data_IF_442996887602
#
_entry.id   IF_442996887602
#
_cell.length_a   1.000
_cell.length_b   1.000
_cell.length_c   1.000
_cell.angle_alpha   90.00
_cell.angle_beta   90.00
_cell.angle_gamma   90.00
#
_symmetry.space_group_name_H-M   'P 1'
#
loop_
_entity.id
_entity.type
_entity.pdbx_description
1 polymer ?
#
# COMPACT_ATOMS: atom_id res chain seq x y z
N UNK A 1 -14.30 0.17 -5.35
CA UNK A 1 -13.21 0.28 -4.05
C UNK A 1 -13.40 1.82 -4.08
N UNK A 2 -13.77 2.89 -4.65
CA UNK A 2 -13.85 3.81 -4.41
C UNK A 2 -15.19 4.57 -3.62
N UNK A 3 -16.49 3.71 -3.74
CA UNK A 3 -17.82 3.66 -3.08
C UNK A 3 -17.50 3.27 -1.56
N UNK A 4 -16.42 2.15 -1.24
CA UNK A 4 -16.02 1.62 -0.20
C UNK A 4 -15.32 2.26 0.55
N UNK A 5 -14.20 2.59 -0.05
CA UNK A 5 -13.44 4.41 0.59
C UNK A 5 -14.05 5.39 1.43
N UNK A 6 -15.42 5.27 0.88
CA UNK A 6 -16.38 6.40 1.56
C UNK A 6 -16.76 6.33 2.64
N UNK A 7 -16.85 5.18 3.40
CA UNK A 7 -17.86 4.29 4.02
C UNK A 7 -16.90 3.77 5.05
N UNK A 8 -15.67 3.28 4.74
CA UNK A 8 -15.18 2.35 5.78
C UNK A 8 -14.40 3.60 6.58
N UNK A 9 -14.44 2.96 7.99
CA UNK A 9 -13.07 3.90 8.97
C UNK A 9 -11.84 3.65 8.98
N UNK A 10 -10.94 2.66 8.25
CA UNK A 10 -10.02 2.25 7.84
C UNK A 10 -10.09 1.44 6.76
N UNK A 11 -8.69 1.16 6.24
CA UNK A 11 -8.12 -0.12 5.47
C UNK A 11 -6.73 -0.62 5.65
N UNK A 12 -7.24 -2.11 5.04
CA UNK A 12 -5.38 -3.07 4.60
C UNK A 12 -5.12 -2.72 3.88
N UNK A 13 -4.28 -2.08 2.72
CA UNK A 13 -3.54 -2.31 1.61
C UNK A 13 -2.76 -3.20 1.60
N UNK A 14 -2.68 -3.83 0.66
CA UNK A 14 -1.51 -5.50 0.50
C UNK A 14 -0.71 -5.41 -0.81
N UNK A 15 0.12 -5.32 -0.43
CA UNK A 15 1.07 -5.03 -1.81
C UNK A 15 1.80 -6.51 -1.93
N UNK A 16 1.94 -6.72 -3.33
CA UNK A 16 3.27 -7.48 -3.60
C UNK A 16 4.60 -7.72 -3.25
N UNK A 17 5.25 -8.63 -2.64
CA UNK A 17 6.79 -8.48 -2.04
C UNK A 17 7.47 -8.42 -3.50
N UNK A 18 7.22 -8.95 -4.73
CA UNK A 18 7.97 -8.82 -5.55
C UNK A 18 7.83 -7.70 -6.60
N UNK A 19 6.68 -7.32 -7.19
CA UNK A 19 6.06 -6.30 -7.64
C UNK A 19 6.66 -5.11 -6.88
N UNK A 20 5.96 -4.58 -5.29
CA UNK A 20 5.80 -3.57 -4.55
C UNK A 20 4.34 -2.56 -5.05
N UNK A 21 4.62 -1.52 -5.48
CA UNK A 21 3.99 -0.44 -5.85
C UNK A 21 3.44 -0.36 -7.15
N UNK A 22 2.91 -0.99 -7.13
CA UNK A 22 1.92 -0.74 -8.76
C UNK A 22 0.86 0.16 -8.91
N UNK A 23 0.67 0.44 -10.41
CA UNK A 23 -0.35 1.70 -10.85
C UNK A 23 -1.20 1.76 -10.16
N UNK A 24 -2.26 0.49 -10.28
CA UNK A 24 -3.43 -0.13 -9.52
C UNK A 24 -3.60 0.38 -7.93
N UNK A 25 -2.17 0.12 -7.70
CA UNK A 25 -2.22 0.33 -5.93
C UNK A 25 -2.23 1.53 -5.77
N UNK A 26 -1.16 2.73 -6.47
CA UNK A 26 -1.19 3.98 -6.39
C UNK A 26 -2.59 4.51 -6.62
N UNK A 27 -3.20 4.41 -8.07
CA UNK A 27 -4.31 4.87 -7.81
C UNK A 27 -5.56 4.71 -6.43
N UNK A 28 -5.51 3.32 -5.95
CA UNK A 28 -6.65 3.03 -4.53
C UNK A 28 -5.80 4.18 -3.62
N UNK A 29 -4.17 4.11 -3.43
CA UNK A 29 -3.87 4.72 -2.54
C UNK A 29 -4.37 5.89 -2.37
N UNK A 30 -3.91 7.24 -3.76
CA UNK A 30 -4.75 8.37 -4.18
C UNK A 30 -5.99 8.68 -3.78
N UNK A 31 -7.28 7.52 -3.76
CA UNK A 31 -8.24 7.68 -3.58
C UNK A 31 -8.55 7.60 -1.90
N UNK A 32 -8.05 6.59 -1.48
CA UNK A 32 -7.56 6.84 -0.05
C UNK A 32 -7.07 8.12 0.79
N UNK A 33 -6.42 8.33 0.32
CA UNK A 33 -6.15 9.85 0.67
C UNK A 33 -6.92 11.11 0.41
N UNK A 34 -7.88 10.76 -0.58
CA UNK A 34 -8.68 11.77 -0.63
C UNK A 34 -9.87 11.79 0.38
N UNK A 35 -10.27 10.76 0.73
CA UNK A 35 -11.08 10.57 2.07
C UNK A 35 -10.23 10.97 3.32
N UNK A 36 -9.11 10.47 3.52
CA UNK A 36 -8.28 10.65 4.87
C UNK A 36 -8.55 9.51 5.83
N UNK A 37 -8.54 8.19 4.86
CA UNK A 37 -8.67 6.76 5.51
C UNK A 37 -7.34 6.77 5.95
N UNK A 38 -7.61 6.14 7.49
CA UNK A 38 -6.57 5.97 7.88
C UNK A 38 -5.88 4.19 7.43
N UNK A 39 -4.38 3.85 7.19
CA UNK A 39 -4.29 2.70 6.65
C UNK A 39 -3.19 2.06 7.37
N UNK A 40 -3.19 0.44 7.07
CA UNK A 40 -2.03 -0.32 7.39
C UNK A 40 -1.69 -1.11 6.19
N UNK A 41 0.05 -1.14 5.82
CA UNK A 41 0.04 -1.59 4.43
C UNK A 41 0.65 -3.25 5.42
N UNK A 42 0.61 -4.30 4.83
CA UNK A 42 0.94 -5.38 4.64
C UNK A 42 1.75 -6.04 3.32
N UNK A 43 2.25 -6.60 3.64
CA UNK A 43 3.79 -7.26 2.28
C UNK A 43 3.48 -8.58 1.89
N UNK A 44 3.18 -9.21 0.98
CA UNK A 44 2.39 -10.34 0.84
C UNK A 44 3.36 -10.80 -0.17
N UNK A 45 3.38 -12.37 0.32
CA UNK A 45 4.35 -13.39 -0.64
C UNK A 45 5.60 -13.25 -0.76
N UNK A 46 6.07 -13.09 0.47
CA UNK A 46 7.79 -13.11 0.71
C UNK A 46 8.65 -14.03 0.73
N UNK A 47 7.77 -15.12 0.47
CA UNK A 47 7.84 -16.86 -0.08
C UNK A 47 8.54 -17.01 -1.29
N UNK A 48 8.40 -15.81 -2.30
CA UNK A 48 9.00 -16.01 -3.72
C UNK A 48 10.13 -15.01 -3.77
N UNK A 49 10.57 -15.89 -5.13
CA UNK A 49 12.03 -15.29 -5.86
C UNK A 49 11.83 -13.61 -6.25
N UNK A 50 12.66 -13.18 -5.85
CA UNK A 50 12.70 -11.96 -6.42
C UNK A 50 11.80 -11.21 -4.92
N UNK A 51 11.21 -11.37 -4.26
CA UNK A 51 10.45 -10.78 -3.16
C UNK A 51 11.34 -10.06 -1.94
N UNK A 52 11.25 -8.43 -1.95
CA UNK A 52 11.82 -7.58 -1.17
C UNK A 52 10.98 -6.97 -0.32
N UNK A 53 10.85 -6.83 1.13
CA UNK A 53 10.00 -6.32 1.60
C UNK A 53 10.75 -4.91 1.83
N UNK A 54 12.18 -4.67 1.70
CA UNK A 54 12.49 -3.04 2.30
C UNK A 54 12.33 -2.35 0.89
N UNK A 55 12.52 -3.21 -0.37
CA UNK A 55 12.42 -2.69 -1.60
C UNK A 55 10.94 -1.96 -1.81
N UNK A 56 10.38 -3.09 -1.12
CA UNK A 56 8.73 -2.94 -0.89
C UNK A 56 8.36 -1.35 -0.44
N UNK A 57 8.93 -1.41 0.47
CA UNK A 57 8.62 0.16 1.79
C UNK A 57 9.36 1.05 1.10
N UNK A 58 10.57 1.11 1.07
CA UNK A 58 11.13 2.07 -0.40
C UNK A 58 10.72 2.64 -1.84
N UNK A 59 9.29 1.53 -1.87
CA UNK A 59 8.49 1.93 -2.94
C UNK A 59 7.39 2.98 -2.44
N UNK A 60 6.96 2.46 -1.35
CA UNK A 60 5.86 2.82 -0.60
C UNK A 60 6.09 4.62 -0.60
N UNK A 61 7.41 4.81 0.28
CA UNK A 61 7.87 5.90 0.57
C UNK A 61 7.79 7.00 -0.77
N UNK A 62 9.30 6.35 -1.78
CA UNK A 62 8.61 6.84 -2.75
C UNK A 62 7.92 7.36 -4.09
N UNK A 63 6.88 6.27 -4.02
CA UNK A 63 5.84 6.94 -5.32
C UNK A 63 4.43 7.13 -4.25
N UNK A 64 4.19 6.77 -3.01
CA UNK A 64 3.03 7.52 -2.38
C UNK A 64 3.33 8.33 -1.58
N UNK A 65 4.30 8.80 -1.45
CA UNK A 65 4.70 9.82 -0.37
C UNK A 65 4.21 9.49 0.98
N UNK A 66 4.55 8.51 1.46
CA UNK A 66 3.59 7.87 2.91
C UNK A 66 5.10 7.91 3.95
N UNK A 67 4.77 8.14 4.87
CA UNK A 67 6.11 7.78 6.38
C UNK A 67 5.60 6.61 7.23
N UNK A 68 5.86 5.49 6.55
CA UNK A 68 5.40 3.96 7.51
C UNK A 68 6.55 4.09 8.60
N UNK A 69 5.59 3.39 9.57
CA UNK A 69 6.25 2.78 10.56
C UNK A 69 6.89 1.45 10.36
N UNK A 70 7.81 0.68 10.53
CA UNK A 70 7.98 -0.26 10.00
C UNK A 70 8.10 -1.54 11.14
N UNK A 71 7.18 -2.69 11.44
CA UNK A 71 7.35 -3.67 12.60
C UNK A 71 7.80 -4.95 11.84
#
# INVERSE_FOLDING_TARGET
VERSLRVLDGAVTVFDGVAGVEPQSETVWRQADRYGVPRICFVNKLDRTGADFFRCVQMIIDRLGATPIVM
#
